data_IF_046196738581
#
_entry.id   IF_046196738581
#
_cell.length_a   1.000
_cell.length_b   1.000
_cell.length_c   1.000
_cell.angle_alpha   90.00
_cell.angle_beta   90.00
_cell.angle_gamma   90.00
#
_symmetry.space_group_name_H-M   'P 1'
#
loop_
_entity.id
_entity.type
_entity.pdbx_description
1 polymer ?
#
# COMPACT_ATOMS: atom_id res chain seq x y z
N UNK A 1 21.37 -12.18 -64.45
CA UNK A 1 20.89 -11.13 -64.52
C UNK A 1 19.40 -10.77 -64.01
N UNK A 2 19.25 -11.13 -63.19
CA UNK A 2 17.68 -11.01 -62.25
C UNK A 2 18.28 -10.67 -61.03
N UNK A 3 18.25 -9.47 -60.40
CA UNK A 3 18.12 -8.71 -59.08
C UNK A 3 17.19 -7.92 -58.99
N UNK A 4 15.90 -8.14 -58.44
CA UNK A 4 14.70 -7.26 -57.97
C UNK A 4 14.18 -9.23 -57.24
N UNK A 5 13.26 -8.37 -56.65
CA UNK A 5 12.10 -8.78 -55.42
C UNK A 5 12.88 -8.82 -54.09
N UNK A 6 13.40 -8.26 -53.63
CA UNK A 6 14.72 -7.30 -52.09
C UNK A 6 13.88 -6.31 -51.91
N UNK A 7 12.38 -5.97 -52.65
CA UNK A 7 11.68 -4.91 -52.76
C UNK A 7 10.26 -4.69 -52.33
N UNK A 8 10.25 -5.89 -51.56
CA UNK A 8 8.93 -5.58 -50.11
C UNK A 8 9.62 -4.47 -49.09
N UNK A 9 9.21 -3.29 -49.25
CA UNK A 9 9.41 -2.38 -47.93
C UNK A 9 8.88 -2.86 -47.04
N UNK A 10 10.03 -2.87 -45.66
CA UNK A 10 9.46 -3.40 -44.67
C UNK A 10 8.59 -2.41 -44.34
N UNK A 11 7.50 -3.05 -44.32
CA UNK A 11 6.20 -2.67 -43.75
C UNK A 11 6.17 -2.18 -42.23
N UNK A 12 6.05 -0.39 -41.90
CA UNK A 12 6.86 -0.41 -40.71
C UNK A 12 5.81 -1.29 -39.58
N UNK A 13 6.52 -1.58 -38.10
CA UNK A 13 6.07 -2.26 -37.53
C UNK A 13 4.43 -2.07 -37.07
N UNK A 14 4.40 -0.86 -36.66
CA UNK A 14 3.43 -0.27 -36.59
C UNK A 14 2.27 -0.28 -37.94
N UNK A 15 2.40 0.11 -39.12
CA UNK A 15 1.27 0.00 -40.04
C UNK A 15 0.99 -1.55 -39.95
N UNK A 16 2.03 -2.85 -39.64
CA UNK A 16 1.68 -3.92 -39.61
C UNK A 16 0.67 -4.67 -38.58
N UNK A 17 0.86 -4.05 -37.57
CA UNK A 17 0.51 -3.83 -36.04
C UNK A 17 -1.77 -3.42 -36.50
N UNK A 18 -1.56 -2.24 -37.08
CA UNK A 18 -2.89 -1.53 -37.39
C UNK A 18 -3.33 -2.80 -38.49
N UNK A 19 -3.30 -3.44 -39.11
CA UNK A 19 -3.33 -3.95 -40.36
C UNK A 19 -4.21 -5.21 -39.35
N UNK A 20 -3.27 -5.99 -38.96
CA UNK A 20 -3.68 -6.74 -37.61
C UNK A 20 -4.67 -6.87 -37.04
N UNK A 21 -4.90 -5.90 -35.90
CA UNK A 21 -6.04 -4.79 -35.21
C UNK A 21 -6.73 -4.86 -36.27
N UNK A 22 -7.15 -4.00 -36.87
CA UNK A 22 -8.33 -4.09 -37.96
C UNK A 22 -8.87 -5.62 -38.79
N UNK A 23 -7.87 -6.20 -39.03
CA UNK A 23 -8.54 -7.59 -39.53
C UNK A 23 -9.41 -8.29 -37.98
N UNK A 24 -8.39 -8.74 -37.08
CA UNK A 24 -9.02 -9.12 -35.79
C UNK A 24 -10.81 -8.59 -35.23
N UNK A 25 -10.35 -7.35 -35.56
CA UNK A 25 -11.92 -6.30 -35.03
C UNK A 25 -13.01 -6.92 -36.25
N UNK A 26 -12.76 -7.04 -37.90
CA UNK A 26 -13.54 -7.72 -38.75
C UNK A 26 -13.69 -8.88 -38.19
N UNK A 27 -12.62 -9.82 -37.80
CA UNK A 27 -13.22 -11.02 -37.28
C UNK A 27 -14.22 -11.05 -36.05
N UNK A 28 -13.75 -10.48 -35.19
CA UNK A 28 -14.60 -10.36 -34.29
C UNK A 28 -16.60 -9.68 -34.43
N UNK A 29 -16.45 -8.93 -35.51
CA UNK A 29 -17.92 -8.24 -35.87
C UNK A 29 -18.65 -9.54 -36.78
N UNK A 30 -17.74 -9.90 -37.42
CA UNK A 30 -18.68 -11.40 -38.37
C UNK A 30 -18.60 -12.90 -37.17
N UNK A 31 -18.28 -13.09 -35.67
CA UNK A 31 -18.31 -14.25 -35.06
C UNK A 31 -19.60 -13.14 -34.16
N UNK A 32 -19.91 -12.08 -33.88
CA UNK A 32 -21.06 -11.76 -33.04
C UNK A 32 -22.06 -11.51 -34.01
N UNK A 33 -22.24 -11.09 -35.31
CA UNK A 33 -23.31 -11.42 -36.03
C UNK A 33 -23.35 -13.33 -36.22
N UNK A 34 -22.55 -14.09 -36.11
CA UNK A 34 -22.92 -15.34 -36.38
C UNK A 34 -23.35 -15.41 -35.17
N UNK A 35 -22.98 -15.36 -33.35
CA UNK A 35 -23.82 -15.99 -32.18
C UNK A 35 -24.69 -14.94 -32.24
N UNK A 36 -25.49 -13.83 -32.77
CA UNK A 36 -26.80 -13.38 -33.10
C UNK A 36 -28.06 -14.17 -33.87
N UNK A 37 -27.04 -14.70 -35.04
CA UNK A 37 -28.16 -15.99 -35.90
C UNK A 37 -28.35 -17.05 -34.91
N UNK A 38 -27.67 -17.50 -34.46
CA UNK A 38 -27.55 -18.46 -33.82
C UNK A 38 -28.23 -18.52 -32.06
N UNK A 39 -28.21 -17.55 -31.66
CA UNK A 39 -29.32 -17.33 -30.51
C UNK A 39 -30.27 -17.23 -31.13
N UNK A 40 -31.04 -16.54 -32.28
CA UNK A 40 -32.49 -16.42 -33.07
C UNK A 40 -32.70 -17.96 -32.88
N UNK A 41 -32.18 -18.53 -34.01
CA UNK A 41 -31.98 -20.48 -34.10
C UNK A 41 -32.68 -20.94 -32.70
N UNK A 42 -31.72 -20.95 -31.49
CA UNK A 42 -31.97 -21.26 -30.29
C UNK A 42 -33.06 -21.17 -29.80
N UNK A 43 -33.67 -20.36 -29.92
CA UNK A 43 -35.33 -19.66 -29.29
C UNK A 43 -36.07 -20.37 -29.98
N UNK A 44 -36.36 -20.14 -31.61
CA UNK A 44 -37.02 -20.44 -32.33
C UNK A 44 -37.32 -22.05 -32.46
N UNK A 45 -36.25 -22.94 -32.32
CA UNK A 45 -36.27 -24.10 -32.13
C UNK A 45 -36.85 -24.52 -30.62
N UNK A 46 -36.35 -24.05 -29.59
CA UNK A 46 -36.99 -24.01 -28.45
C UNK A 46 -38.07 -23.88 -28.27
N UNK A 47 -38.92 -23.04 -29.01
CA UNK A 47 -40.51 -22.68 -28.99
C UNK A 47 -41.09 -23.58 -29.24
N UNK A 48 -40.64 -24.00 -30.88
CA UNK A 48 -40.80 -25.25 -31.34
C UNK A 48 -40.92 -26.52 -30.50
N UNK A 49 -40.07 -27.13 -30.18
CA UNK A 49 -39.26 -27.88 -29.18
C UNK A 49 -40.82 -28.28 -28.09
N UNK A 50 -40.52 -27.25 -27.03
CA UNK A 50 -41.94 -27.31 -26.32
C UNK A 50 -43.44 -27.24 -26.81
N UNK A 51 -43.36 -26.95 -28.27
CA UNK A 51 -44.79 -26.84 -28.71
C UNK A 51 -45.13 -28.27 -29.22
N UNK A 52 -44.04 -28.99 -29.37
CA UNK A 52 -44.30 -30.70 -30.02
C UNK A 52 -44.34 -31.40 -28.65
N UNK A 53 -43.67 -31.13 -27.21
CA UNK A 53 -43.74 -31.23 -25.79
C UNK A 53 -44.89 -31.36 -25.65
N UNK A 54 -45.61 -30.19 -25.97
CA UNK A 54 -47.08 -29.96 -25.02
C UNK A 54 -48.00 -30.85 -25.68
N UNK A 55 -47.80 -31.15 -27.10
CA UNK A 55 -48.53 -31.98 -27.98
C UNK A 55 -48.34 -33.53 -27.91
N UNK A 56 -47.79 -33.95 -26.66
CA UNK A 56 -47.43 -35.38 -26.68
C UNK A 56 -46.32 -35.96 -27.52
N UNK A 57 -45.78 -35.12 -28.62
CA UNK A 57 -44.95 -35.96 -29.84
C UNK A 57 -43.89 -35.99 -29.66
N UNK A 58 -43.03 -36.64 -28.25
CA UNK A 58 -42.02 -36.57 -27.83
C UNK A 58 -40.90 -36.75 -28.65
N UNK A 59 -41.28 -37.73 -29.67
CA UNK A 59 -39.66 -38.43 -30.55
C UNK A 59 -39.49 -36.65 -31.31
N UNK A 60 -40.31 -36.28 -31.95
CA UNK A 60 -39.70 -35.11 -32.37
C UNK A 60 -39.08 -33.78 -31.68
N UNK A 61 -39.35 -33.63 -30.48
CA UNK A 61 -39.06 -33.02 -29.16
C UNK A 61 -37.53 -33.41 -29.08
N UNK A 62 -37.48 -34.74 -28.86
CA UNK A 62 -36.28 -34.94 -28.55
C UNK A 62 -35.11 -34.40 -29.54
N UNK A 63 -35.37 -34.92 -30.86
CA UNK A 63 -34.53 -34.26 -32.26
C UNK A 63 -34.53 -32.66 -31.78
N UNK A 64 -35.00 -31.93 -31.98
CA UNK A 64 -35.17 -30.82 -31.72
C UNK A 64 -33.80 -30.04 -30.60
N UNK A 65 -34.66 -30.99 -28.77
CA UNK A 65 -33.36 -30.61 -28.26
C UNK A 65 -31.70 -31.43 -27.89
N UNK A 66 -31.44 -31.78 -28.66
CA UNK A 66 -29.94 -32.66 -29.44
C UNK A 66 -29.97 -31.07 -30.05
N UNK A 67 -30.24 -30.57 -31.49
CA UNK A 67 -30.20 -29.48 -31.61
C UNK A 67 -29.58 -28.74 -31.12
N UNK A 68 -30.91 -28.18 -30.15
CA UNK A 68 -30.63 -27.04 -29.24
C UNK A 68 -29.10 -27.14 -28.74
N UNK A 69 -29.07 -28.00 -27.94
CA UNK A 69 -27.76 -28.44 -27.63
C UNK A 69 -26.46 -28.67 -28.09
N UNK A 70 -26.65 -28.93 -29.48
CA UNK A 70 -25.25 -28.84 -29.90
C UNK A 70 -25.23 -27.06 -30.49
N UNK A 71 -26.48 -26.53 -30.79
CA UNK A 71 -26.40 -25.23 -30.93
C UNK A 71 -25.70 -23.96 -29.62
N UNK A 72 -26.03 -24.39 -28.96
CA UNK A 72 -25.05 -24.18 -27.46
C UNK A 72 -24.44 -24.11 -27.30
N UNK A 73 -23.40 -25.29 -27.56
CA UNK A 73 -22.04 -25.83 -27.20
C UNK A 73 -21.92 -24.94 -28.41
N UNK A 74 -21.66 -24.79 -29.53
CA UNK A 74 -21.63 -23.65 -31.09
C UNK A 74 -21.20 -22.25 -30.22
N UNK A 75 -22.39 -21.53 -29.23
CA UNK A 75 -22.46 -20.42 -28.99
C UNK A 75 -21.13 -20.25 -27.69
N UNK A 76 -21.20 -21.37 -27.27
CA UNK A 76 -20.18 -21.10 -25.85
C UNK A 76 -18.86 -21.02 -26.49
N UNK A 77 -18.56 -21.83 -27.51
CA UNK A 77 -17.20 -21.56 -28.65
C UNK A 77 -17.18 -20.36 -28.98
N UNK A 78 -18.04 -19.45 -29.91
CA UNK A 78 -18.01 -18.28 -30.07
C UNK A 78 -18.05 -17.05 -29.40
N UNK A 79 -18.19 -17.34 -27.84
CA UNK A 79 -18.00 -16.07 -27.30
C UNK A 79 -16.65 -16.55 -26.84
N UNK A 80 -15.99 -17.82 -26.18
CA UNK A 80 -14.85 -18.16 -26.20
C UNK A 80 -14.12 -17.60 -27.03
N UNK A 81 -13.92 -17.57 -28.19
CA UNK A 81 -13.34 -16.85 -29.46
C UNK A 81 -13.21 -15.29 -29.29
N UNK A 82 -14.54 -14.62 -29.05
CA UNK A 82 -14.18 -13.07 -28.93
C UNK A 82 -13.79 -13.06 -27.88
N UNK A 83 -13.98 -13.72 -26.34
CA UNK A 83 -12.83 -12.91 -25.91
C UNK A 83 -11.32 -13.49 -25.79
N UNK A 84 -10.78 -14.21 -26.53
CA UNK A 84 -9.64 -14.72 -26.85
C UNK A 84 -9.25 -13.69 -27.98
N UNK A 85 -10.25 -12.66 -28.94
CA UNK A 85 -10.14 -12.05 -29.49
C UNK A 85 -9.47 -10.84 -29.15
N UNK A 86 -10.90 -10.29 -28.40
CA UNK A 86 -10.68 -9.11 -27.57
C UNK A 86 -8.79 -9.25 -26.82
N UNK A 87 -8.95 -9.80 -25.87
CA UNK A 87 -7.57 -10.38 -25.34
C UNK A 87 -5.92 -9.93 -26.50
N UNK A 88 -6.41 -10.65 -27.70
CA UNK A 88 -5.27 -10.39 -28.38
C UNK A 88 -5.49 -9.07 -28.96
N UNK A 89 -6.33 -8.60 -29.44
CA UNK A 89 -6.19 -6.86 -30.17
C UNK A 89 -6.13 -6.00 -28.58
N UNK A 90 -6.29 -5.99 -27.68
CA UNK A 90 -5.82 -5.21 -26.06
C UNK A 90 -4.38 -5.63 -25.94
N UNK A 91 -3.87 -6.83 -26.68
CA UNK A 91 -2.08 -6.71 -26.56
C UNK A 91 -1.62 -6.09 -27.10
N UNK A 92 -1.87 -6.07 -28.66
CA UNK A 92 -2.00 -5.61 -29.96
C UNK A 92 -1.37 -4.40 -29.64
N UNK A 93 -2.66 -3.66 -28.99
CA UNK A 93 -2.71 -2.37 -29.01
C UNK A 93 -1.79 -1.60 -28.20
N UNK A 94 -1.65 -2.28 -26.96
CA UNK A 94 -0.85 -2.02 -25.83
C UNK A 94 1.10 -2.23 -26.51
N UNK A 95 0.77 -2.83 -27.15
CA UNK A 95 2.40 -2.90 -28.30
C UNK A 95 2.13 -2.00 -28.85
N UNK A 96 1.08 -1.62 -29.37
CA UNK A 96 1.44 -0.47 -30.76
C UNK A 96 2.04 1.05 -29.73
N UNK A 97 1.06 0.59 -28.42
CA UNK A 97 1.47 2.11 -27.14
C UNK A 97 2.90 2.31 -27.24
N UNK A 98 3.54 1.30 -26.86
CA UNK A 98 5.05 0.62 -25.75
C UNK A 98 5.90 1.13 -27.71
N UNK A 99 5.59 0.90 -28.37
CA UNK A 99 6.61 0.59 -29.64
C UNK A 99 7.42 1.74 -30.05
N UNK A 100 6.78 3.36 -30.12
CA UNK A 100 7.66 4.38 -30.20
C UNK A 100 8.20 4.58 -29.25
N UNK A 101 8.12 4.69 -28.10
CA UNK A 101 8.62 4.81 -26.53
C UNK A 101 10.06 3.76 -26.96
N UNK A 102 9.83 2.66 -27.14
CA UNK A 102 10.96 1.95 -27.79
C UNK A 102 11.99 2.44 -28.64
N UNK A 103 11.61 2.64 -29.65
CA UNK A 103 12.26 3.18 -30.59
C UNK A 103 13.11 4.74 -30.36
N UNK A 104 12.65 5.90 -29.49
CA UNK A 104 12.79 6.77 -28.51
C UNK A 104 14.00 6.05 -27.93
N UNK A 105 14.03 5.26 -26.64
CA UNK A 105 15.14 4.84 -26.20
C UNK A 105 16.04 4.33 -27.03
N UNK A 106 16.20 3.47 -27.80
CA UNK A 106 17.27 2.85 -29.02
C UNK A 106 17.81 4.28 -29.44
N UNK A 107 17.14 5.68 -29.78
CA UNK A 107 18.03 6.66 -30.39
C UNK A 107 19.13 7.70 -29.39
N UNK A 108 18.25 7.17 -27.43
CA UNK A 108 18.89 7.73 -26.70
C UNK A 108 20.49 7.19 -26.70
N UNK A 109 20.02 5.82 -26.26
CA UNK A 109 21.51 4.39 -26.48
C UNK A 109 22.54 4.66 -27.56
N UNK A 110 21.85 5.03 -28.69
CA UNK A 110 23.00 5.34 -29.98
C UNK A 110 23.54 6.50 -30.05
N UNK A 111 22.81 7.68 -29.39
CA UNK A 111 24.13 8.74 -28.93
C UNK A 111 24.67 8.63 -27.91
N UNK A 112 24.61 7.50 -26.41
CA UNK A 112 25.46 7.72 -25.52
C UNK A 112 26.18 6.77 -25.75
N UNK A 113 26.60 5.85 -26.95
CA UNK A 113 27.16 5.09 -27.67
C UNK A 113 27.74 6.03 -28.86
N UNK A 114 27.80 6.80 -29.29
CA UNK A 114 28.30 7.65 -29.84
C UNK A 114 29.10 8.70 -29.03
N UNK A 115 29.05 9.02 -27.81
CA UNK A 115 29.50 10.12 -26.96
C UNK A 115 30.60 9.40 -26.81
N UNK A 116 30.18 7.99 -26.22
CA UNK A 116 31.68 6.88 -25.71
C UNK A 116 32.65 6.86 -26.32
N UNK A 117 32.28 6.53 -27.88
CA UNK A 117 33.16 6.60 -28.66
C UNK A 117 34.08 7.68 -28.97
N UNK A 118 33.65 8.72 -28.81
CA UNK A 118 34.28 10.01 -28.97
C UNK A 118 35.32 10.13 -27.80
N UNK A 119 34.79 9.94 -26.59
CA UNK A 119 35.73 9.53 -25.40
C UNK A 119 37.18 8.75 -25.63
N UNK A 120 36.76 7.71 -25.79
CA UNK A 120 38.02 6.29 -26.42
C UNK A 120 38.73 7.26 -27.37
N UNK A 121 38.54 8.21 -28.59
CA UNK A 121 39.18 8.82 -29.07
C UNK A 121 40.18 9.44 -28.60
N UNK A 122 39.80 10.32 -27.52
CA UNK A 122 40.60 11.30 -26.83
C UNK A 122 41.75 10.88 -25.55
N UNK A 123 40.62 9.50 -24.71
CA UNK A 123 41.24 8.88 -23.78
C UNK A 123 41.27 7.47 -24.27
N UNK A 124 42.51 7.25 -24.68
CA UNK A 124 42.71 5.66 -25.08
C UNK A 124 42.67 4.52 -23.69
N UNK A 125 43.63 5.43 -22.39
CA UNK A 125 43.56 4.17 -21.48
C UNK A 125 42.59 4.07 -20.94
N UNK A 126 40.79 4.41 -20.86
CA UNK A 126 39.56 4.35 -20.44
C UNK A 126 39.17 3.18 -21.02
N UNK A 127 39.51 3.02 -22.09
CA UNK A 127 39.00 2.20 -23.48
C UNK A 127 37.81 0.77 -22.79
N UNK A 128 39.13 -0.04 -21.73
CA UNK A 128 38.10 -1.27 -21.59
C UNK A 128 37.28 -1.33 -20.54
N UNK A 129 37.17 -0.23 -20.04
CA UNK A 129 35.82 -0.03 -19.08
C UNK A 129 34.56 0.38 -19.95
N UNK A 130 35.34 1.43 -20.98
CA UNK A 130 33.94 1.52 -22.37
C UNK A 130 33.46 0.50 -22.54
N UNK A 131 33.96 -0.66 -23.19
CA UNK A 131 33.83 -1.49 -23.96
C UNK A 131 33.05 -2.51 -23.17
N UNK A 132 33.15 -2.52 -21.88
CA UNK A 132 32.43 -2.95 -20.58
C UNK A 132 30.98 -2.46 -21.10
N UNK A 133 31.11 -1.48 -20.51
CA UNK A 133 29.58 -0.35 -20.33
C UNK A 133 29.14 -0.64 -22.27
N UNK A 134 29.52 -0.17 -22.94
CA UNK A 134 28.63 -0.87 -24.08
C UNK A 134 28.36 -2.15 -24.56
N UNK A 135 28.81 -3.43 -23.83
CA UNK A 135 28.33 -4.54 -23.68
C UNK A 135 27.34 -4.26 -23.05
N UNK A 136 27.28 -3.79 -22.17
CA UNK A 136 26.11 -3.89 -20.40
C UNK A 136 25.02 -3.38 -21.58
N UNK A 137 24.83 -1.87 -22.07
CA UNK A 137 24.59 -1.37 -23.19
C UNK A 137 23.81 -2.30 -24.17
N UNK A 138 24.55 -2.94 -24.72
CA UNK A 138 23.92 -3.90 -26.09
C UNK A 138 23.49 -5.12 -25.57
N UNK A 139 24.25 -5.22 -24.25
CA UNK A 139 22.75 -6.76 -23.59
C UNK A 139 21.74 -6.00 -23.00
N UNK A 140 21.31 -4.98 -22.48
CA UNK A 140 20.13 -4.01 -22.43
C UNK A 140 19.06 -4.11 -23.29
N UNK A 141 20.08 -4.00 -24.67
CA UNK A 141 19.68 -3.35 -26.02
C UNK A 141 18.98 -4.92 -26.89
N UNK A 142 19.39 -5.94 -26.59
CA UNK A 142 19.02 -7.23 -27.17
C UNK A 142 18.10 -7.49 -26.07
N UNK A 143 17.97 -8.12 -24.98
CA UNK A 143 16.74 -8.21 -23.87
C UNK A 143 15.57 -7.34 -23.97
N UNK A 144 15.76 -5.94 -24.64
CA UNK A 144 14.90 -5.12 -24.71
C UNK A 144 14.22 -5.02 -26.40
N UNK A 145 14.92 -5.43 -27.02
CA UNK A 145 14.58 -6.04 -28.38
C UNK A 145 13.77 -6.81 -28.28
N UNK A 146 12.01 -7.32 -28.73
CA UNK A 146 11.50 -8.04 -28.43
C UNK A 146 11.77 -9.26 -29.48
N UNK A 147 12.25 -10.17 -29.23
CA UNK A 147 13.34 -10.92 -30.04
C UNK A 147 11.65 -12.03 -30.42
N UNK A 148 12.02 -11.54 -31.52
CA UNK A 148 10.33 -12.80 -32.06
C UNK A 148 10.79 -14.38 -31.11
N UNK A 149 11.02 -14.31 -30.39
CA UNK A 149 11.34 -16.03 -29.90
C UNK A 149 10.38 -15.73 -28.52
N UNK A 150 8.95 -16.46 -28.12
CA UNK A 150 8.75 -16.48 -26.81
C UNK A 150 9.51 -15.96 -25.24
N UNK A 151 10.25 -15.50 -24.70
CA UNK A 151 10.15 -16.07 -23.53
C UNK A 151 8.94 -16.49 -22.95
N UNK A 152 9.11 -17.60 -21.73
CA UNK A 152 8.12 -18.04 -21.17
C UNK A 152 7.28 -16.99 -20.21
N UNK A 153 5.97 -16.84 -20.43
CA UNK A 153 5.16 -15.92 -20.06
C UNK A 153 5.64 -15.39 -18.82
N UNK A 154 6.26 -14.23 -19.19
CA UNK A 154 6.91 -13.49 -17.54
C UNK A 154 5.69 -12.69 -17.11
N UNK A 155 5.53 -13.36 -15.63
CA UNK A 155 4.51 -12.96 -14.90
C UNK A 155 3.97 -11.49 -14.91
N UNK A 156 2.52 -11.83 -15.60
CA UNK A 156 1.29 -11.16 -15.36
C UNK A 156 1.33 -9.50 -13.98
N UNK A 157 1.76 -8.66 -14.12
CA UNK A 157 0.95 -8.11 -12.96
C UNK A 157 0.56 -6.65 -13.59
N UNK A 158 -0.73 -7.59 -13.30
CA UNK A 158 -1.92 -6.67 -13.46
C UNK A 158 -2.79 -6.27 -12.29
N UNK A 159 -3.78 -4.74 -12.73
CA UNK A 159 -3.98 -4.15 -11.42
C UNK A 159 -5.11 -5.44 -10.55
N UNK A 160 -5.76 -6.21 -11.05
CA UNK A 160 -6.70 -6.90 -10.84
C UNK A 160 -6.17 -7.51 -9.60
N UNK A 161 -4.61 -8.20 -10.16
CA UNK A 161 -3.34 -8.90 -9.13
C UNK A 161 -3.35 -8.14 -8.28
N UNK A 162 -2.65 -6.64 -8.36
CA UNK A 162 -2.48 -5.67 -7.32
C UNK A 162 -3.50 -5.34 -6.43
N UNK A 163 -5.04 -5.57 -7.18
CA UNK A 163 -5.72 -5.01 -5.99
C UNK A 163 -6.38 -6.40 -4.92
N UNK A 164 -6.36 -7.73 -5.76
CA UNK A 164 -6.36 -8.53 -4.52
C UNK A 164 -5.42 -8.62 -4.26
N UNK A 165 -4.21 -8.70 -4.44
CA UNK A 165 -3.06 -8.71 -3.16
C UNK A 165 -3.80 -7.89 -2.75
N UNK A 166 -3.44 -6.35 -2.68
CA UNK A 166 -4.00 -4.95 -1.48
C UNK A 166 -5.11 -5.64 -0.36
N UNK A 167 -6.41 -6.31 -1.03
CA UNK A 167 -7.63 -6.80 -0.15
C UNK A 167 -6.87 -8.19 0.33
N UNK A 168 -5.95 -8.72 -0.05
CA UNK A 168 -5.11 -9.79 0.25
C UNK A 168 -4.73 -9.59 1.91
N UNK A 169 -3.72 -8.13 1.47
CA UNK A 169 -2.97 -7.38 2.45
C UNK A 169 -3.87 -7.51 3.64
N UNK A 170 -4.89 -6.69 3.34
CA UNK A 170 -5.69 -5.97 4.56
C UNK A 170 -6.66 -7.02 5.24
N UNK A 171 -7.03 -7.72 4.74
CA UNK A 171 -7.39 -8.95 5.39
C UNK A 171 -6.43 -9.29 6.41
N UNK A 172 -5.60 -9.92 6.22
CA UNK A 172 -4.02 -10.24 7.07
C UNK A 172 -3.91 -9.20 8.12
N UNK A 173 -3.99 -7.66 8.07
CA UNK A 173 -4.00 -6.81 9.07
C UNK A 173 -5.08 -6.87 10.52
N UNK A 174 -6.79 -7.09 9.71
CA UNK A 174 -7.76 -7.37 10.77
C UNK A 174 -8.14 -8.49 11.60
N UNK A 175 -7.21 -9.19 10.62
CA UNK A 175 -6.84 -11.21 11.54
C UNK A 175 -5.74 -10.88 12.94
N UNK A 176 -4.94 -10.49 12.31
CA UNK A 176 -3.45 -9.81 13.09
C UNK A 176 -4.24 -8.74 14.55
N UNK A 177 -5.08 -7.85 13.94
CA UNK A 177 -5.31 -7.09 15.06
C UNK A 177 -6.64 -7.47 15.99
N UNK A 178 -7.25 -8.74 15.23
CA UNK A 178 -8.32 -9.35 16.69
C UNK A 178 -7.47 -10.22 17.50
N UNK A 179 -6.16 -10.49 17.27
CA UNK A 179 -5.71 -11.29 17.73
C UNK A 179 -3.92 -10.67 18.80
N UNK A 180 -4.38 -9.38 18.58
CA UNK A 180 -3.96 -8.94 19.60
C UNK A 180 -4.54 -7.97 21.07
N UNK A 181 -4.00 -8.67 22.24
CA UNK A 181 -5.09 -8.25 23.32
C UNK A 181 -4.78 -7.52 23.83
N UNK A 182 -5.81 -6.60 24.16
CA UNK A 182 -6.18 -5.04 24.22
C UNK A 182 -5.26 -4.93 25.40
N UNK A 183 -4.64 -3.36 25.74
CA UNK A 183 -3.96 -3.21 26.70
C UNK A 183 -5.66 -2.60 27.83
N UNK A 184 -5.34 -2.64 28.68
CA UNK A 184 -6.60 -2.70 29.76
C UNK A 184 -6.61 -0.91 29.52
N UNK A 185 -7.89 -0.35 29.51
CA UNK A 185 -8.40 0.73 29.17
C UNK A 185 -8.56 1.51 31.08
N UNK A 186 -7.75 2.19 31.52
CA UNK A 186 -8.24 2.85 32.86
C UNK A 186 -9.37 4.74 32.78
N UNK A 187 -10.21 4.17 33.57
CA UNK A 187 -11.67 4.75 33.20
C UNK A 187 -11.47 6.48 33.28
N UNK A 188 -11.92 7.04 32.73
CA UNK A 188 -11.90 8.76 32.35
C UNK A 188 -13.01 8.94 32.66
N UNK A 189 -12.78 10.26 33.99
CA UNK A 189 -13.89 11.00 34.97
C UNK A 189 -14.16 12.41 34.38
N UNK A 190 -15.57 12.68 33.79
CA UNK A 190 -16.29 13.91 33.99
C UNK A 190 -15.48 14.92 35.22
N UNK A 191 -15.29 16.32 34.80
CA UNK A 191 -15.02 16.47 36.46
C UNK A 191 -16.77 17.75 36.27
N UNK A 192 -17.21 17.31 37.21
CA UNK A 192 -17.36 18.55 38.11
C UNK A 192 -16.15 18.69 39.52
N UNK A 193 -15.40 19.90 39.51
CA UNK A 193 -14.67 20.20 40.71
C UNK A 193 -13.27 19.59 39.95
N UNK A 194 -12.37 21.04 40.05
CA UNK A 194 -11.11 21.25 39.62
C UNK A 194 -10.01 20.79 38.50
N UNK A 195 -9.61 21.67 38.01
CA UNK A 195 -7.93 21.86 37.46
C UNK A 195 -6.98 20.91 37.02
N UNK A 196 -6.14 20.91 36.09
CA UNK A 196 -5.11 20.99 35.99
C UNK A 196 -4.29 21.33 34.39
N UNK A 197 -3.58 22.31 34.63
CA UNK A 197 -2.13 22.69 33.55
C UNK A 197 -0.91 22.30 32.98
N UNK A 198 -0.96 21.38 31.90
CA UNK A 198 -0.01 20.60 31.68
C UNK A 198 1.79 21.16 31.42
N UNK A 199 2.85 20.47 32.01
CA UNK A 199 4.11 21.38 31.79
C UNK A 199 4.50 20.86 30.86
N UNK A 200 5.84 21.42 30.36
CA UNK A 200 6.48 20.81 29.05
C UNK A 200 8.03 20.39 29.50
N UNK A 201 8.24 19.26 28.31
CA UNK A 201 9.23 18.00 28.54
C UNK A 201 10.35 18.35 27.68
N UNK A 202 11.50 18.37 28.28
CA UNK A 202 13.01 18.16 27.70
C UNK A 202 13.71 16.13 27.58
N UNK A 203 13.69 15.74 26.02
CA UNK A 203 14.52 14.88 26.22
C UNK A 203 16.09 15.10 25.85
N UNK A 204 17.00 13.78 26.87
CA UNK A 204 17.81 13.45 27.07
C UNK A 204 18.63 12.92 25.80
N UNK A 205 19.84 12.70 25.93
CA UNK A 205 20.76 12.01 24.72
C UNK A 205 20.85 10.54 24.78
N UNK A 206 20.31 9.83 25.75
CA UNK A 206 20.14 8.65 26.42
C UNK A 206 18.66 8.29 26.59
N UNK A 207 17.67 8.77 25.81
CA UNK A 207 16.08 8.87 25.73
C UNK A 207 15.30 8.76 27.43
N UNK A 208 16.22 9.37 28.02
CA UNK A 208 15.00 9.54 29.42
C UNK A 208 14.14 10.98 29.32
N UNK A 209 13.24 11.17 29.49
CA UNK A 209 12.33 11.85 29.86
C UNK A 209 12.59 12.83 31.14
N UNK A 210 13.11 14.30 31.00
CA UNK A 210 13.16 14.68 32.52
C UNK A 210 12.10 16.26 32.46
N UNK A 211 11.73 16.28 33.36
CA UNK A 211 10.22 17.45 33.53
C UNK A 211 11.09 18.77 34.42
N UNK A 212 11.07 19.91 33.87
CA UNK A 212 11.70 21.16 34.13
C UNK A 212 10.59 21.91 34.37
N UNK A 213 10.28 22.17 36.18
CA UNK A 213 9.41 22.61 36.67
C UNK A 213 9.88 24.23 36.45
N UNK A 214 9.15 25.37 36.20
CA UNK A 214 9.35 26.60 36.05
C UNK A 214 10.83 26.94 37.28
N UNK A 215 10.84 26.57 38.29
CA UNK A 215 11.98 27.16 38.93
C UNK A 215 13.51 26.44 38.91
N UNK A 216 12.98 25.37 37.82
CA UNK A 216 14.80 25.22 37.49
C UNK A 216 15.33 23.57 38.17
N UNK A 217 14.41 22.99 39.50
CA UNK A 217 13.95 21.72 39.83
C UNK A 217 13.93 20.64 39.21
N UNK A 218 14.98 19.50 39.07
CA UNK A 218 15.00 18.58 38.21
C UNK A 218 14.36 17.45 39.01
N UNK A 219 13.05 16.91 38.45
CA UNK A 219 12.24 16.03 39.38
C UNK A 219 12.26 14.34 38.47
N UNK A 220 13.39 13.58 38.91
CA UNK A 220 13.05 11.88 38.23
C UNK A 220 11.71 11.63 38.41
N UNK A 221 10.87 10.84 37.55
CA UNK A 221 9.83 11.52 37.30
C UNK A 221 8.41 10.54 38.09
N UNK A 222 7.87 11.23 39.05
CA UNK A 222 6.89 10.63 39.60
C UNK A 222 5.02 10.39 39.49
N UNK A 223 4.69 9.98 39.33
CA UNK A 223 3.20 9.53 38.94
C UNK A 223 2.68 9.12 40.19
N UNK A 224 1.87 9.75 40.96
CA UNK A 224 0.88 9.38 41.92
C UNK A 224 1.36 9.82 43.31
N UNK A 225 0.72 10.22 44.22
CA UNK A 225 1.09 10.81 45.24
C UNK A 225 0.53 9.93 46.51
N UNK A 226 1.05 9.89 47.83
CA UNK A 226 1.32 11.00 48.21
C UNK A 226 2.68 10.88 49.34
N UNK A 227 3.62 11.55 49.09
CA UNK A 227 4.79 11.61 50.28
C UNK A 227 4.06 12.38 51.51
N UNK A 228 2.86 13.71 51.33
CA UNK A 228 2.32 15.03 52.40
C UNK A 228 2.22 14.23 53.69
N UNK A 229 1.98 12.83 53.77
CA UNK A 229 1.68 12.48 55.13
C UNK A 229 3.02 12.28 56.01
N UNK A 230 4.00 12.23 55.49
CA UNK A 230 5.50 11.97 55.73
C UNK A 230 6.09 13.30 56.31
N UNK A 231 5.45 14.01 55.37
CA UNK A 231 5.90 15.66 55.40
C UNK A 231 5.38 16.38 56.80
N UNK A 232 4.19 15.67 57.07
CA UNK A 232 3.38 16.11 58.12
C UNK A 232 3.83 15.65 59.72
N UNK A 233 4.23 14.59 59.45
CA UNK A 233 5.04 13.93 60.83
C UNK A 233 6.06 14.27 60.62
N UNK A 234 7.05 14.58 60.10
CA UNK A 234 8.48 14.88 60.29
C UNK A 234 8.52 16.28 61.16
N UNK A 235 7.21 16.86 60.60
CA UNK A 235 7.25 18.27 61.71
C UNK A 235 6.57 18.56 62.61
N UNK A 236 5.69 17.86 62.99
CA UNK A 236 5.24 17.42 64.39
C UNK A 236 6.17 16.82 65.55
N UNK A 237 6.86 15.74 64.62
CA UNK A 237 7.82 15.19 65.34
C UNK A 237 9.41 15.98 66.05
N UNK A 238 9.34 16.95 64.96
CA UNK A 238 10.43 18.53 65.42
C UNK A 238 10.06 19.68 66.16
N UNK A 239 8.06 20.07 66.16
CA UNK A 239 7.92 20.54 67.47
C UNK A 239 7.97 20.16 68.91
N UNK A 240 7.67 18.76 68.75
CA UNK A 240 7.48 18.14 70.16
C UNK A 240 8.87 18.01 70.31
N UNK A 241 10.25 17.91 70.02
CA UNK A 241 11.86 17.89 70.24
C UNK A 241 12.07 19.25 70.84
N UNK A 242 11.64 19.98 70.04
CA UNK A 242 11.52 21.92 70.65
C UNK A 242 10.61 22.51 71.84
N UNK A 243 10.06 21.92 72.62
CA UNK A 243 9.18 22.06 73.28
C UNK A 243 8.28 23.06 72.62
N UNK A 244 7.65 22.74 71.81
CA UNK A 244 6.45 23.75 71.22
C UNK A 244 7.06 24.96 70.07
N UNK A 245 8.24 25.35 70.97
CA UNK A 245 9.07 26.10 70.17
C UNK A 245 9.73 25.99 69.37
N UNK A 246 9.04 26.51 67.75
CA UNK A 246 9.63 26.24 66.55
C UNK A 246 10.28 27.50 65.51
N UNK A 247 11.44 27.26 64.93
CA UNK A 247 11.81 28.93 64.15
C UNK A 247 11.72 27.91 62.94
N UNK A 248 10.60 28.57 61.89
CA UNK A 248 10.32 28.35 60.86
C UNK A 248 11.77 28.01 59.77
N UNK A 249 12.73 28.93 59.95
CA UNK A 249 14.06 29.03 59.34
C UNK A 249 14.98 28.02 59.38
N UNK A 250 14.85 27.51 61.00
CA UNK A 250 15.57 26.69 61.26
C UNK A 250 15.25 25.18 60.66
N UNK A 251 13.87 25.30 60.81
CA UNK A 251 13.42 23.75 60.77
C UNK A 251 13.22 23.23 59.18
N UNK A 252 13.50 24.70 58.27
CA UNK A 252 13.16 24.51 56.22
C UNK A 252 14.51 23.92 56.32
N UNK A 253 15.68 23.89 56.86
CA UNK A 253 17.08 24.15 56.68
C UNK A 253 17.05 22.69 57.26
N UNK A 254 16.87 21.89 58.27
CA UNK A 254 17.19 20.92 58.52
C UNK A 254 16.03 19.58 58.81
N UNK A 255 14.88 20.07 58.15
CA UNK A 255 14.17 19.20 57.30
C UNK A 255 14.45 19.13 55.38
N UNK A 256 15.11 19.65 55.07
CA UNK A 256 15.38 20.01 53.94
C UNK A 256 14.16 20.09 53.15
N UNK A 257 13.03 20.88 53.54
CA UNK A 257 11.81 21.71 53.00
C UNK A 257 12.02 22.90 53.21
N UNK A 258 11.34 23.97 51.84
CA UNK A 258 10.84 25.29 52.07
C UNK A 258 10.18 25.34 53.01
N UNK A 259 10.75 26.57 53.05
CA UNK A 259 10.03 27.56 54.38
C UNK A 259 8.60 28.03 54.48
N UNK A 260 8.30 28.01 53.09
CA UNK A 260 6.83 28.21 52.64
C UNK A 260 5.92 27.04 52.47
N UNK A 261 7.01 26.00 52.43
CA UNK A 261 5.72 24.19 52.57
C UNK A 261 5.90 24.03 54.07
N UNK A 262 7.07 24.08 54.92
CA UNK A 262 6.69 24.34 56.24
C UNK A 262 5.97 25.19 56.87
N UNK A 263 5.47 26.21 56.42
CA UNK A 263 4.69 27.19 56.91
C UNK A 263 2.88 26.71 56.54
N UNK A 264 2.90 26.22 55.24
CA UNK A 264 1.62 25.71 54.88
C UNK A 264 1.48 24.39 55.88
N UNK A 265 2.34 23.39 55.92
CA UNK A 265 2.31 22.18 56.90
C UNK A 265 1.46 22.66 58.29
N UNK A 266 2.18 23.54 58.57
CA UNK A 266 1.59 24.35 59.94
C UNK A 266 0.25 24.77 60.10
N UNK A 267 -0.22 25.40 58.94
CA UNK A 267 -1.77 26.21 58.87
C UNK A 267 -2.68 24.73 58.33
N UNK A 268 -1.91 23.51 57.45
CA UNK A 268 -2.74 22.56 57.85
C UNK A 268 -2.85 21.81 58.86
N UNK A 269 -1.50 21.59 59.94
CA UNK A 269 -1.96 21.02 61.29
C UNK A 269 -2.76 21.57 62.48
N UNK A 270 -2.56 23.26 61.66
CA UNK A 270 -3.63 24.15 62.71
C UNK A 270 -4.92 24.21 62.57
N UNK A 271 -5.34 23.92 60.96
CA UNK A 271 -6.71 24.01 61.04
C UNK A 271 -7.16 22.56 60.91
N UNK A 272 -6.47 21.19 61.23
CA UNK A 272 -6.85 19.88 61.77
C UNK A 272 -6.56 20.22 63.25
N UNK A 273 -6.41 21.13 64.20
CA UNK A 273 -6.11 20.98 65.08
C UNK A 273 -5.70 20.70 65.94
N UNK A 274 -4.47 19.79 65.52
CA UNK A 274 -2.95 19.32 65.80
C UNK A 274 -1.73 19.88 66.72
N UNK A 275 -1.87 21.51 66.59
CA UNK A 275 -1.14 22.45 66.87
C UNK A 275 -1.99 23.82 67.30
N UNK A 276 -1.42 24.55 68.21
CA UNK A 276 -2.44 25.96 68.55
C UNK A 276 -0.95 26.88 68.38
N UNK A 277 -0.82 27.63 67.18
CA UNK A 277 0.59 28.83 66.89
C UNK A 277 -0.47 30.17 67.62
N UNK A 278 0.21 30.93 68.58
CA UNK A 278 0.23 31.78 69.42
C UNK A 278 1.37 33.06 68.65
#
# INVERSE_FOLDING_TARGET
MIKEILGRTRRSLNESLLEAISEMGKCYSRLELAYAKLAKRDKELFDECASYLSRGLKNRAIVYANEIAEIRKLMSIIQNLQLSLEKAILRLETFRAVTPTLEDIKGVFSEVKGALEDVTKIMPSITPEINNLLKSINEIMVTTEISSIPPEPVVIKDEATEAILKEASDFLKQELERKIPIPPEEPYIPSSGSVAIKPSIALTVDGSEVYIGADGSIISNDVNGSPSILAEELILDYIERNNGEMNIQKCARELNMPETRVREILESLSRKGKIRIE
#
